data_IF_372046155711
#
_entry.id   IF_372046155711
#
_cell.length_a   1.000
_cell.length_b   1.000
_cell.length_c   1.000
_cell.angle_alpha   90.00
_cell.angle_beta   90.00
_cell.angle_gamma   90.00
#
_symmetry.space_group_name_H-M   'P 1'
#
loop_
_entity.id
_entity.type
_entity.pdbx_description
1 polymer ?
#
# COMPACT_ATOMS: atom_id res chain seq x y z
N UNK A 1 9.47 6.95 0.01
CA UNK A 1 9.20 6.18 -1.59
C UNK A 1 9.57 4.34 -1.29
N UNK A 2 8.51 3.94 -0.05
CA UNK A 2 8.90 2.45 -0.23
C UNK A 2 7.24 2.26 0.55
N UNK A 3 6.65 1.34 0.50
CA UNK A 3 5.57 0.90 0.82
C UNK A 3 5.74 -0.25 1.95
N UNK A 4 5.32 -0.19 3.44
CA UNK A 4 5.82 -0.92 4.15
C UNK A 4 4.93 -2.64 3.89
N UNK A 5 4.28 -2.42 3.22
CA UNK A 5 2.84 -3.40 3.02
C UNK A 5 3.03 -3.76 1.43
N UNK A 6 4.26 -3.69 0.98
CA UNK A 6 4.57 -3.77 -0.18
C UNK A 6 5.73 -5.38 0.03
N UNK A 7 5.40 -6.63 -0.70
CA UNK A 7 6.16 -7.35 -0.89
C UNK A 7 6.64 -8.03 -2.26
N UNK A 8 7.73 -7.92 -2.60
CA UNK A 8 8.19 -8.18 -4.12
C UNK A 8 8.32 -10.01 -4.18
N UNK A 9 7.68 -10.29 -5.16
CA UNK A 9 7.60 -11.46 -6.03
C UNK A 9 8.23 -11.68 -6.69
N UNK A 10 9.00 -12.62 -7.52
CA UNK A 10 9.71 -12.41 -8.53
C UNK A 10 8.72 -12.79 -10.03
N UNK A 11 8.05 -13.58 -9.56
CA UNK A 11 6.88 -13.70 -10.99
C UNK A 11 5.57 -12.74 -10.86
N UNK A 12 5.44 -12.37 -9.79
CA UNK A 12 4.34 -11.04 -9.54
C UNK A 12 4.27 -10.16 -9.50
N UNK A 13 5.64 -9.52 -9.14
CA UNK A 13 6.30 -7.91 -8.80
C UNK A 13 6.03 -7.53 -7.33
N UNK A 14 5.23 -6.63 -7.40
CA UNK A 14 5.20 -5.89 -6.05
C UNK A 14 3.42 -6.71 -5.52
N UNK A 15 3.57 -7.33 -4.30
CA UNK A 15 1.94 -7.35 -3.82
C UNK A 15 1.66 -6.57 -2.33
N UNK A 16 0.47 -5.72 -2.19
CA UNK A 16 -0.03 -5.62 -1.21
C UNK A 16 -0.68 -6.84 -0.25
N UNK A 17 0.03 -6.99 0.63
CA UNK A 17 -0.23 -6.95 2.45
C UNK A 17 -1.78 -6.97 2.77
N UNK A 18 -1.91 -5.78 2.66
CA UNK A 18 -3.61 -5.15 2.91
C UNK A 18 -4.67 -5.59 1.91
N UNK A 19 -3.99 -5.63 0.80
CA UNK A 19 -5.47 -6.41 0.40
C UNK A 19 -5.09 -7.61 -0.28
N UNK A 20 -4.07 -8.01 -0.60
CA UNK A 20 -3.67 -9.28 -0.96
C UNK A 20 -3.47 -9.27 -2.56
N UNK A 21 -3.71 -8.05 -3.52
CA UNK A 21 -3.30 -7.75 -4.69
C UNK A 21 -1.81 -6.97 -5.06
N UNK A 22 -2.09 -7.04 -6.00
CA UNK A 22 -0.78 -6.66 -7.27
C UNK A 22 -0.71 -5.39 -6.44
N UNK A 23 0.19 -4.24 -6.23
CA UNK A 23 1.17 -3.09 -6.13
C UNK A 23 0.25 -2.60 -7.61
N UNK A 24 -0.37 -1.51 -7.53
CA UNK A 24 -1.07 -0.63 -8.69
C UNK A 24 0.42 0.37 -9.28
N UNK A 25 1.63 0.23 -8.30
CA UNK A 25 2.98 0.83 -8.77
C UNK A 25 3.84 -0.21 -9.08
N UNK A 26 4.90 0.65 -9.96
CA UNK A 26 5.98 -0.34 -10.36
C UNK A 26 7.15 -0.58 -9.13
N UNK A 27 7.06 1.26 -8.53
CA UNK A 27 8.02 1.28 -7.04
C UNK A 27 6.95 1.49 -6.31
N UNK A 28 6.61 0.77 -4.92
CA UNK A 28 5.73 0.95 -4.05
C UNK A 28 5.67 2.49 -3.43
N UNK A 29 4.43 3.18 -3.07
CA UNK A 29 4.34 4.46 -2.91
C UNK A 29 3.44 4.64 -1.43
N UNK A 30 3.28 4.27 -0.55
CA UNK A 30 2.12 4.00 0.32
C UNK A 30 1.55 5.56 0.54
N UNK A 31 2.25 6.35 0.44
CA UNK A 31 1.34 7.53 0.88
C UNK A 31 0.66 8.29 -0.48
N UNK A 32 1.41 8.03 -1.50
CA UNK A 32 0.56 8.14 -3.17
C UNK A 32 -0.37 7.34 -3.14
N UNK A 33 -0.57 5.59 -2.50
CA UNK A 33 -1.84 5.48 -2.23
C UNK A 33 -2.85 5.82 -1.58
N UNK A 34 -2.27 6.17 -0.13
CA UNK A 34 -3.12 6.76 0.74
C UNK A 34 -3.70 8.17 0.45
N UNK A 35 -3.42 8.65 -1.16
CA UNK A 35 -3.55 10.12 -1.39
C UNK A 35 -4.76 9.87 -2.52
N UNK A 36 -4.32 8.60 -3.53
CA UNK A 36 -5.11 8.29 -4.78
C UNK A 36 -6.24 7.45 -4.10
N UNK A 37 -6.10 6.97 -3.55
CA UNK A 37 -7.22 5.95 -3.00
C UNK A 37 -7.74 5.46 -1.62
N UNK A 38 -6.65 6.19 -0.99
CA UNK A 38 -7.55 6.10 0.48
C UNK A 38 -6.89 4.60 0.86
N UNK A 39 -5.85 4.02 0.34
CA UNK A 39 -5.49 2.86 0.63
C UNK A 39 -4.13 2.44 1.22
N UNK A 40 -3.86 1.50 2.18
CA UNK A 40 -2.34 1.38 2.11
C UNK A 40 -1.88 1.69 4.13
N UNK A 41 -1.12 2.11 4.84
CA UNK A 41 -0.66 2.59 5.73
C UNK A 41 -0.69 3.71 6.17
N UNK A 42 -0.61 4.63 5.28
CA UNK A 42 -0.99 6.13 4.94
C UNK A 42 -2.05 6.63 5.30
N UNK A 43 -2.78 5.86 4.86
CA UNK A 43 -4.56 6.49 4.54
C UNK A 43 -5.02 6.13 5.97
N UNK A 44 -5.41 7.49 6.49
CA UNK A 44 -5.64 7.63 7.84
C UNK A 44 -6.14 6.80 8.50
N UNK A 45 -5.74 6.51 9.28
CA UNK A 45 -6.59 5.52 10.67
C UNK A 45 -7.53 6.12 11.37
N UNK A 46 -8.94 6.92 10.80
CA UNK A 46 -9.50 7.72 11.55
C UNK A 46 -10.31 6.63 12.69
N UNK A 47 -9.71 5.98 13.14
CA UNK A 47 -9.83 5.14 14.36
C UNK A 47 -8.76 4.99 15.80
N UNK A 48 -8.85 6.33 16.65
CA UNK A 48 -8.61 6.96 17.79
C UNK A 48 -9.02 8.32 18.26
N UNK A 49 -10.12 8.32 18.27
CA UNK A 49 -10.82 9.27 19.18
C UNK A 49 -12.46 9.29 18.98
N UNK A 50 -12.19 8.05 19.90
CA UNK A 50 -14.23 7.64 20.36
C UNK A 50 -13.66 7.88 21.85
#
# INVERSE_FOLDING_TARGET
MSCKCAEFDEDEGWICDVTGDRCMYFIPDSKKCAEQFGEGPDAESEEDNG
#
